data_IF_128132803989
#
_entry.id   IF_128132803989
#
_cell.length_a   1.000
_cell.length_b   1.000
_cell.length_c   1.000
_cell.angle_alpha   90.00
_cell.angle_beta   90.00
_cell.angle_gamma   90.00
#
_symmetry.space_group_name_H-M   'P 1'
#
loop_
_entity.id
_entity.type
_entity.pdbx_description
1 polymer ?
#
# COMPACT_ATOMS: atom_id res chain seq x y z
N UNK A 1 34.45 -5.34 -87.10
CA UNK A 1 33.74 -5.66 -86.42
C UNK A 1 32.10 -4.92 -86.26
N UNK A 2 31.19 -6.29 -86.07
CA UNK A 2 30.43 -6.35 -86.17
C UNK A 2 29.65 -6.12 -84.71
N UNK A 3 28.59 -4.95 -85.18
CA UNK A 3 27.25 -4.30 -83.93
C UNK A 3 26.83 -5.77 -83.57
N UNK A 4 26.47 -6.30 -82.01
CA UNK A 4 25.69 -6.80 -81.77
C UNK A 4 24.89 -5.58 -80.93
N UNK A 5 23.01 -6.08 -81.69
CA UNK A 5 22.00 -5.35 -81.36
C UNK A 5 21.56 -6.59 -80.64
N UNK A 6 21.36 -5.72 -79.53
CA UNK A 6 20.65 -6.51 -77.99
C UNK A 6 19.28 -5.44 -77.96
N UNK A 7 18.18 -6.61 -78.66
CA UNK A 7 16.87 -6.57 -78.41
C UNK A 7 16.14 -6.43 -76.81
N UNK A 8 15.82 -5.48 -76.33
CA UNK A 8 15.35 -5.74 -75.12
C UNK A 8 13.87 -5.74 -74.86
N UNK A 9 13.28 -7.29 -74.57
CA UNK A 9 12.04 -6.95 -74.66
C UNK A 9 11.39 -6.54 -73.30
N UNK A 10 10.95 -5.69 -73.16
CA UNK A 10 10.14 -5.64 -71.96
C UNK A 10 8.99 -6.07 -71.94
N UNK A 11 8.94 -6.76 -70.63
CA UNK A 11 7.85 -7.96 -70.64
C UNK A 11 7.34 -7.41 -69.19
N UNK A 12 6.36 -6.62 -69.48
CA UNK A 12 5.51 -5.66 -68.41
C UNK A 12 4.40 -7.00 -67.82
N UNK A 13 4.65 -7.43 -66.09
CA UNK A 13 4.04 -7.83 -65.84
C UNK A 13 2.40 -7.16 -65.33
N UNK A 14 1.69 -8.21 -66.18
CA UNK A 14 0.00 -7.36 -66.27
C UNK A 14 -0.35 -8.39 -64.93
N UNK A 15 -0.41 -7.51 -63.57
CA UNK A 15 -0.43 -8.24 -62.37
C UNK A 15 -2.48 -7.15 -61.77
N UNK A 16 -2.91 -7.56 -62.75
CA UNK A 16 -4.65 -7.59 -63.02
C UNK A 16 -5.29 -8.27 -61.39
N UNK A 17 -3.92 -8.20 -60.36
CA UNK A 17 -5.21 -8.78 -59.28
C UNK A 17 -6.34 -7.69 -59.11
N UNK A 18 -7.63 -8.51 -59.59
CA UNK A 18 -8.49 -7.80 -58.78
C UNK A 18 -8.45 -7.54 -57.42
N UNK A 19 -8.86 -6.48 -56.73
CA UNK A 19 -8.40 -6.39 -55.66
C UNK A 19 -10.21 -6.59 -54.69
N UNK A 20 -10.13 -7.66 -54.59
CA UNK A 20 -11.94 -8.16 -53.60
C UNK A 20 -12.11 -6.74 -53.36
N UNK A 21 -13.25 -6.01 -52.96
CA UNK A 21 -13.73 -5.45 -52.26
C UNK A 21 -13.61 -5.48 -50.92
N UNK A 22 -12.15 -4.81 -50.24
CA UNK A 22 -12.27 -4.97 -48.93
C UNK A 22 -13.88 -5.21 -48.05
N UNK A 23 -13.79 -6.00 -47.35
CA UNK A 23 -15.61 -5.98 -46.32
C UNK A 23 -14.98 -5.05 -45.69
N UNK A 24 -15.65 -3.43 -45.86
CA UNK A 24 -16.25 -2.94 -44.92
C UNK A 24 -15.85 -3.40 -43.36
N UNK A 25 -15.33 -2.98 -42.73
CA UNK A 25 -15.75 -3.61 -41.49
C UNK A 25 -16.18 -2.50 -41.00
N UNK A 26 -17.73 -3.00 -40.54
CA UNK A 26 -18.54 -2.10 -40.06
C UNK A 26 -18.47 -1.41 -38.52
N UNK A 27 -17.53 -0.72 -38.59
CA UNK A 27 -17.99 0.15 -37.26
C UNK A 27 -19.02 0.54 -36.40
N UNK A 28 -19.44 -0.77 -35.70
CA UNK A 28 -20.30 -0.77 -35.36
C UNK A 28 -20.16 0.86 -34.44
N UNK A 29 -20.96 1.75 -34.45
CA UNK A 29 -21.28 2.57 -33.85
C UNK A 29 -21.86 2.50 -32.56
N UNK A 30 -21.18 2.84 -31.29
CA UNK A 30 -21.63 2.30 -30.17
C UNK A 30 -22.94 2.72 -29.47
N UNK A 31 -23.36 2.39 -29.29
CA UNK A 31 -24.78 2.19 -28.85
C UNK A 31 -24.83 3.08 -27.77
N UNK A 32 -25.66 4.65 -27.59
CA UNK A 32 -25.42 5.24 -26.22
C UNK A 32 -26.01 4.08 -25.09
N UNK A 33 -25.01 3.67 -23.78
CA UNK A 33 -25.37 3.36 -22.88
C UNK A 33 -26.74 3.87 -22.41
N UNK A 34 -27.91 3.45 -22.31
CA UNK A 34 -28.88 3.25 -21.84
C UNK A 34 -28.69 3.92 -20.02
N UNK A 35 -29.85 4.00 -19.65
CA UNK A 35 -30.01 4.80 -18.16
C UNK A 35 -29.64 3.68 -17.42
N UNK A 36 -29.86 2.69 -17.51
CA UNK A 36 -29.40 1.83 -16.51
C UNK A 36 -27.67 1.14 -16.81
N UNK A 37 -27.29 1.79 -17.74
CA UNK A 37 -25.66 1.17 -18.05
C UNK A 37 -24.93 2.54 -17.25
N UNK A 38 -25.69 3.63 -17.21
CA UNK A 38 -24.93 4.65 -16.58
C UNK A 38 -25.27 4.90 -15.19
N UNK A 39 -26.11 4.25 -14.34
CA UNK A 39 -26.40 3.84 -13.13
C UNK A 39 -25.88 3.08 -12.67
N UNK A 40 -25.09 1.50 -13.63
CA UNK A 40 -24.48 0.50 -12.95
C UNK A 40 -23.10 1.31 -12.89
N UNK A 41 -22.35 1.78 -13.94
CA UNK A 41 -21.43 2.38 -14.40
C UNK A 41 -20.48 3.59 -12.85
N UNK A 42 -21.84 4.29 -12.46
CA UNK A 42 -21.42 5.63 -11.66
C UNK A 42 -21.78 4.54 -10.19
N UNK A 43 -22.56 3.77 -9.65
CA UNK A 43 -22.66 2.92 -8.47
C UNK A 43 -21.21 2.49 -8.33
N UNK A 44 -20.98 1.43 -9.32
CA UNK A 44 -19.74 0.53 -9.74
C UNK A 44 -18.31 1.42 -9.39
N UNK A 45 -18.37 3.07 -9.49
CA UNK A 45 -17.15 3.92 -9.00
C UNK A 45 -17.46 4.52 -7.14
N UNK A 46 -18.62 5.05 -7.63
CA UNK A 46 -18.59 5.89 -6.08
C UNK A 46 -19.08 5.11 -4.95
N UNK A 47 -19.34 3.89 -4.53
CA UNK A 47 -19.35 2.82 -3.91
C UNK A 47 -17.64 2.34 -3.35
N UNK A 48 -16.45 1.96 -3.74
CA UNK A 48 -15.67 1.52 -3.58
C UNK A 48 -15.09 2.77 -3.30
N UNK A 49 -15.13 3.81 -3.81
CA UNK A 49 -14.46 5.41 -3.75
C UNK A 49 -14.72 5.76 -2.27
N UNK A 50 -15.95 5.47 -2.23
CA UNK A 50 -16.78 5.81 -0.76
C UNK A 50 -16.13 5.79 0.30
N UNK A 51 -16.11 3.96 -0.17
CA UNK A 51 -14.98 2.97 1.57
C UNK A 51 -13.80 3.45 1.61
N UNK A 52 -13.27 3.22 0.50
CA UNK A 52 -11.52 4.01 0.06
C UNK A 52 -11.31 5.29 0.97
N UNK A 53 -12.22 6.18 0.47
CA UNK A 53 -12.05 7.82 1.55
C UNK A 53 -12.71 6.64 3.11
N UNK A 54 -13.56 5.94 3.07
CA UNK A 54 -14.00 5.65 4.59
C UNK A 54 -12.77 5.09 5.44
N UNK A 55 -12.71 4.43 4.80
CA UNK A 55 -11.46 3.71 5.35
C UNK A 55 -9.68 4.72 5.63
N UNK A 56 -9.43 5.36 4.79
CA UNK A 56 -8.32 6.24 5.10
C UNK A 56 -8.90 6.78 6.32
N UNK A 57 -9.90 7.54 6.11
CA UNK A 57 -10.26 8.33 7.39
C UNK A 57 -10.32 7.77 8.57
N UNK A 58 -10.54 6.27 8.79
CA UNK A 58 -10.69 5.46 9.63
C UNK A 58 -9.03 5.41 10.15
N UNK A 59 -8.44 4.92 9.53
CA UNK A 59 -7.01 4.49 9.54
C UNK A 59 -5.95 5.67 10.20
N UNK A 60 -6.30 6.80 9.57
CA UNK A 60 -5.58 8.47 9.74
C UNK A 60 -6.44 8.59 11.63
N UNK A 61 -7.80 8.73 11.61
CA UNK A 61 -8.33 8.80 12.71
C UNK A 61 -7.66 8.07 14.05
N UNK A 62 -6.96 6.14 13.82
CA UNK A 62 -6.54 5.63 15.04
C UNK A 62 -5.26 5.89 14.88
N UNK A 63 -4.20 6.50 13.99
CA UNK A 63 -3.17 6.18 13.44
C UNK A 63 -2.56 7.61 14.33
N UNK A 64 -3.33 8.50 14.41
CA UNK A 64 -2.71 10.23 15.10
C UNK A 64 -2.34 10.24 16.30
N UNK A 65 -3.36 9.87 17.10
CA UNK A 65 -2.78 9.04 18.96
C UNK A 65 -1.96 9.23 19.04
N UNK A 66 -1.22 7.37 18.39
CA UNK A 66 -0.42 6.92 18.58
C UNK A 66 0.77 7.64 18.22
N UNK A 67 0.64 8.45 17.10
CA UNK A 67 1.88 9.34 16.12
C UNK A 67 2.20 10.30 17.07
N UNK A 68 1.30 10.81 18.07
CA UNK A 68 1.83 12.36 18.65
C UNK A 68 2.55 11.41 20.22
N UNK A 69 1.89 10.20 20.18
CA UNK A 69 2.52 9.89 21.60
C UNK A 69 4.12 9.75 21.39
N UNK A 70 4.44 8.66 19.99
CA UNK A 70 5.42 8.50 19.44
C UNK A 70 6.59 9.27 19.70
N UNK A 71 6.14 10.58 18.73
CA UNK A 71 7.34 11.89 18.88
C UNK A 71 7.11 12.84 20.29
N UNK A 72 6.73 12.30 21.44
CA UNK A 72 6.42 13.08 22.69
C UNK A 72 5.34 14.47 22.78
N UNK A 73 4.39 14.21 21.47
CA UNK A 73 3.66 15.61 21.27
C UNK A 73 2.52 15.36 22.73
N UNK A 74 2.66 14.33 23.31
CA UNK A 74 1.04 13.80 23.88
C UNK A 74 1.70 12.66 25.01
N UNK A 75 0.65 12.64 26.01
CA UNK A 75 1.61 11.52 26.72
C UNK A 75 2.20 11.84 28.10
N UNK A 76 2.28 11.07 29.01
CA UNK A 76 3.71 11.59 29.94
C UNK A 76 4.90 10.59 29.35
N UNK A 77 5.77 11.09 29.54
CA UNK A 77 7.68 10.33 28.91
C UNK A 77 7.68 9.75 30.55
N UNK A 78 8.85 8.34 29.96
CA UNK A 78 9.12 8.00 30.67
C UNK A 78 10.07 6.76 29.98
N UNK A 79 10.51 6.04 30.87
CA UNK A 79 11.25 4.36 30.32
C UNK A 79 10.45 3.15 31.31
N UNK A 80 9.76 2.35 29.79
CA UNK A 80 9.43 0.85 29.68
C UNK A 80 10.45 -0.30 30.54
N UNK A 81 10.22 -1.06 31.40
CA UNK A 81 10.90 -2.37 31.43
C UNK A 81 9.52 -3.76 31.22
N UNK A 82 9.82 -4.25 30.49
CA UNK A 82 9.02 -5.49 29.69
C UNK A 82 9.39 -6.23 30.90
N UNK A 83 8.30 -6.93 31.92
CA UNK A 83 8.13 -8.15 32.66
C UNK A 83 7.66 -9.01 32.21
N UNK A 84 6.85 -9.00 31.78
CA UNK A 84 6.96 -10.71 31.41
C UNK A 84 5.35 -10.34 30.09
N UNK A 85 5.54 -11.97 29.31
CA UNK A 85 4.52 -11.51 27.93
C UNK A 85 3.87 -12.68 28.04
N UNK A 86 2.85 -12.48 28.21
CA UNK A 86 1.60 -14.41 28.47
C UNK A 86 1.14 -14.16 26.95
N UNK A 87 1.11 -15.73 26.40
CA UNK A 87 0.31 -15.50 25.27
C UNK A 87 -1.43 -15.95 25.35
N UNK A 88 -1.99 -14.65 24.97
CA UNK A 88 -3.42 -14.96 25.44
C UNK A 88 -4.36 -15.91 24.07
N UNK A 89 -3.53 -16.55 22.81
CA UNK A 89 -4.21 -16.70 22.01
C UNK A 89 -3.74 -17.15 20.68
N UNK A 90 -3.84 -17.13 19.42
CA UNK A 90 -3.49 -17.38 18.40
C UNK A 90 -2.28 -16.11 17.92
N UNK A 91 -0.74 -15.95 18.35
CA UNK A 91 -0.18 -14.99 17.94
C UNK A 91 -0.82 -13.65 18.69
N UNK A 92 -1.43 -13.95 19.69
CA UNK A 92 -1.09 -12.55 20.10
C UNK A 92 -0.98 -12.92 21.56
N UNK A 93 0.32 -11.42 21.76
CA UNK A 93 1.00 -11.68 23.01
C UNK A 93 0.37 -10.88 23.86
N UNK A 94 0.16 -10.46 25.40
CA UNK A 94 -0.12 -9.67 26.10
C UNK A 94 1.42 -10.14 27.33
N UNK A 95 1.67 -8.04 27.24
CA UNK A 95 3.01 -7.58 27.68
C UNK A 95 2.84 -6.93 28.99
N UNK A 96 3.43 -7.29 29.83
CA UNK A 96 3.06 -6.19 31.11
C UNK A 96 4.57 -5.46 30.99
N UNK A 97 4.50 -4.32 31.76
CA UNK A 97 5.77 -3.65 31.77
C UNK A 97 6.15 -2.75 32.80
N UNK A 98 6.79 -2.51 33.47
CA UNK A 98 7.34 -1.61 35.05
C UNK A 98 7.55 -0.34 33.93
N UNK A 99 6.74 1.00 34.11
CA UNK A 99 6.95 1.78 34.13
C UNK A 99 7.62 3.16 34.85
N UNK A 100 8.38 3.48 34.54
CA UNK A 100 8.98 4.47 35.10
C UNK A 100 9.42 6.09 34.73
N UNK A 101 8.55 6.92 35.27
CA UNK A 101 8.19 7.89 35.14
C UNK A 101 9.95 8.86 34.85
N UNK A 102 9.96 9.63 33.87
CA UNK A 102 10.79 10.74 33.66
C UNK A 102 10.49 11.43 34.87
N UNK A 103 9.75 12.12 35.62
CA UNK A 103 9.62 12.79 36.66
C UNK A 103 9.60 11.86 37.93
N UNK A 104 10.73 11.99 38.59
CA UNK A 104 10.99 11.06 39.31
C UNK A 104 10.40 11.18 40.74
N UNK A 105 9.05 12.04 41.04
CA UNK A 105 8.23 12.83 41.75
C UNK A 105 7.16 11.41 41.89
N UNK A 106 7.07 10.46 40.77
CA UNK A 106 5.91 9.71 40.73
C UNK A 106 6.55 8.15 40.96
N UNK A 107 5.92 7.04 41.91
CA UNK A 107 5.91 5.82 41.77
C UNK A 107 5.84 5.22 40.68
N UNK A 108 6.58 3.93 40.57
CA UNK A 108 6.89 3.12 38.90
C UNK A 108 5.66 2.72 38.63
N UNK A 109 4.76 2.42 37.83
CA UNK A 109 3.53 1.81 37.56
C UNK A 109 3.81 0.30 37.11
N UNK A 110 2.91 -0.51 37.16
CA UNK A 110 3.17 -1.91 36.30
C UNK A 110 1.62 -1.47 35.46
N UNK A 111 1.72 -1.70 33.80
CA UNK A 111 0.78 -1.80 33.16
C UNK A 111 1.03 -2.69 31.66
N UNK A 112 0.02 -2.21 30.91
CA UNK A 112 0.17 -3.00 29.64
C UNK A 112 0.90 -2.65 28.67
N UNK A 113 2.09 -3.23 27.95
CA UNK A 113 2.74 -2.92 26.28
C UNK A 113 2.24 -3.32 25.36
N UNK A 114 3.52 -2.82 24.48
CA UNK A 114 2.77 -3.54 22.99
C UNK A 114 3.60 -4.98 22.73
N UNK A 115 2.37 -5.90 22.05
CA UNK A 115 2.86 -7.42 22.25
C UNK A 115 4.10 -7.84 21.68
N UNK A 116 4.84 -7.22 20.95
CA UNK A 116 5.82 -7.41 20.26
C UNK A 116 7.18 -6.97 20.93
N UNK A 117 7.21 -6.54 22.30
CA UNK A 117 8.37 -6.39 23.11
C UNK A 117 9.01 -7.55 23.77
N UNK A 118 10.06 -7.36 24.32
CA UNK A 118 10.94 -8.90 24.24
C UNK A 118 10.91 -9.22 26.29
N UNK A 119 10.61 -9.87 27.31
CA UNK A 119 10.88 -9.88 28.45
C UNK A 119 12.57 -9.04 28.91
N UNK A 120 12.40 -8.48 29.45
CA UNK A 120 13.84 -7.59 29.92
C UNK A 120 13.89 -6.72 28.93
N UNK A 121 13.33 -6.38 28.03
CA UNK A 121 13.45 -5.38 26.98
C UNK A 121 13.30 -3.98 28.06
N UNK A 122 14.03 -2.80 27.42
CA UNK A 122 13.94 -1.53 28.28
C UNK A 122 13.77 -0.62 27.38
N UNK A 123 13.16 0.19 26.47
CA UNK A 123 12.78 1.58 25.72
C UNK A 123 11.82 2.38 25.92
N UNK A 124 12.68 4.14 25.65
CA UNK A 124 12.18 5.29 26.06
C UNK A 124 10.23 5.04 25.38
N UNK A 125 9.61 5.37 26.18
CA UNK A 125 8.11 5.11 26.26
C UNK A 125 7.04 6.15 26.67
N UNK A 126 5.87 6.26 26.21
CA UNK A 126 4.95 7.58 26.83
C UNK A 126 3.58 6.89 27.29
N UNK A 127 3.57 7.19 28.52
CA UNK A 127 2.53 6.78 28.46
C UNK A 127 1.32 7.26 28.35
N UNK A 128 -0.18 6.68 27.84
CA UNK A 128 -1.08 7.44 26.80
C UNK A 128 -2.04 8.42 27.99
N UNK A 129 -2.48 9.28 27.32
CA UNK A 129 -3.11 10.25 28.36
C UNK A 129 -4.45 9.85 29.11
N UNK A 130 -4.70 8.46 28.56
CA UNK A 130 -5.89 7.77 29.60
C UNK A 130 -5.44 6.51 30.73
N UNK A 131 -4.22 6.54 30.79
CA UNK A 131 -3.39 6.30 31.22
C UNK A 131 -3.45 4.49 31.35
N UNK A 132 -4.18 3.79 30.52
CA UNK A 132 -4.09 2.46 30.57
C UNK A 132 -3.06 1.50 29.55
N UNK A 133 -2.39 2.21 28.95
CA UNK A 133 -1.22 1.83 28.37
C UNK A 133 0.23 2.68 27.96
N UNK A 134 1.15 1.57 27.55
CA UNK A 134 2.67 2.24 27.52
C UNK A 134 2.71 2.05 26.14
N UNK A 135 3.41 3.11 25.47
CA UNK A 135 3.60 2.98 23.84
C UNK A 135 4.95 3.71 23.66
N UNK A 136 5.98 2.81 22.94
CA UNK A 136 7.35 3.22 22.70
C UNK A 136 7.46 4.82 21.75
N UNK A 137 8.60 5.27 22.56
CA UNK A 137 8.51 6.63 21.42
C UNK A 137 9.90 6.14 20.76
N UNK A 138 9.99 7.32 20.02
CA UNK A 138 11.24 7.77 19.19
C UNK A 138 10.96 7.18 17.69
N UNK A 139 12.15 6.35 17.28
CA UNK A 139 11.97 5.73 15.60
C UNK A 139 10.66 4.41 15.40
N UNK A 140 10.89 3.64 16.62
CA UNK A 140 10.63 2.19 17.01
C UNK A 140 8.81 3.00 16.79
N UNK A 141 8.24 3.80 18.17
CA UNK A 141 7.11 4.20 18.41
C UNK A 141 6.43 4.90 16.94
N UNK A 142 7.24 5.67 15.89
CA UNK A 142 6.75 6.62 15.01
C UNK A 142 6.46 5.05 13.99
N UNK A 143 7.54 4.09 13.72
CA UNK A 143 6.93 3.06 12.96
C UNK A 143 6.22 2.61 12.76
N UNK A 144 6.06 2.28 14.39
CA UNK A 144 4.65 0.88 14.72
C UNK A 144 3.22 1.93 14.30
N UNK A 145 3.30 3.39 14.67
CA UNK A 145 2.37 3.99 14.28
C UNK A 145 1.81 4.18 13.08
N UNK A 146 3.39 4.21 11.92
CA UNK A 146 2.78 4.63 10.64
C UNK A 146 3.12 3.41 9.57
N UNK A 147 3.06 2.21 10.10
CA UNK A 147 3.06 1.12 9.61
C UNK A 147 1.85 0.68 8.72
N UNK A 148 0.83 0.76 8.99
CA UNK A 148 -0.64 0.78 9.05
C UNK A 148 -1.08 1.38 7.92
N UNK A 149 -0.38 2.65 7.79
CA UNK A 149 -0.79 3.82 6.65
C UNK A 149 -0.02 3.27 5.57
N UNK A 150 1.02 2.48 5.75
CA UNK A 150 2.21 2.88 4.63
C UNK A 150 1.68 1.07 3.90
N UNK A 151 1.32 0.42 4.82
CA UNK A 151 1.20 -1.04 4.66
C UNK A 151 -0.30 -1.26 3.82
N UNK A 152 -1.10 -0.17 3.97
CA UNK A 152 -2.77 -0.41 3.20
C UNK A 152 -2.24 0.33 1.88
N UNK A 153 -2.04 1.34 1.75
CA UNK A 153 -1.46 1.34 0.22
C UNK A 153 -0.67 0.45 -0.78
N UNK A 154 0.22 -0.13 0.04
CA UNK A 154 1.05 -1.29 -0.73
C UNK A 154 0.17 -2.19 -1.11
N UNK A 155 -0.60 -2.55 0.08
CA UNK A 155 -1.58 -3.88 -0.52
C UNK A 155 -2.65 -3.45 -1.52
N UNK A 156 -3.05 -2.05 -1.54
CA UNK A 156 -3.89 -2.23 -2.51
C UNK A 156 -3.24 -1.67 -4.15
N UNK A 157 -1.92 -1.44 -4.01
CA UNK A 157 -0.86 -1.42 -5.25
C UNK A 157 -0.31 -3.03 -5.56
N UNK A 158 -0.37 -3.80 -4.82
CA UNK A 158 -0.19 -5.20 -4.83
C UNK A 158 -1.21 -6.07 -5.18
N UNK A 159 -2.33 -5.37 -4.83
CA UNK A 159 -3.51 -6.70 -5.79
C UNK A 159 -3.75 -6.20 -6.93
N UNK A 160 -3.56 -4.47 -7.01
CA UNK A 160 -3.88 -3.99 -8.60
C UNK A 160 -2.49 -4.91 -9.44
N UNK A 161 -1.59 -4.87 -9.42
CA UNK A 161 -0.47 -5.79 -9.77
C UNK A 161 -0.43 -6.90 -10.13
N UNK A 162 -0.91 -7.65 -8.88
CA UNK A 162 -1.31 -9.21 -9.69
C UNK A 162 -2.56 -9.11 -10.73
N UNK A 163 -3.53 -8.49 -10.07
CA UNK A 163 -4.53 -8.21 -11.35
C UNK A 163 -4.52 -7.72 -12.84
N UNK A 164 -3.33 -6.72 -12.79
CA UNK A 164 -2.44 -6.78 -13.63
C UNK A 164 -1.47 -7.92 -14.84
N UNK A 165 -1.01 -8.59 -13.88
CA UNK A 165 -0.42 -9.54 -14.30
C UNK A 165 -1.56 -10.58 -14.82
N UNK A 166 -2.58 -10.87 -14.51
CA UNK A 166 -3.40 -12.03 -14.81
C UNK A 166 -4.09 -11.52 -16.45
N UNK A 167 -4.32 -10.28 -16.25
CA UNK A 167 -4.87 -9.15 -17.09
C UNK A 167 -4.11 -8.79 -18.59
N UNK A 168 -2.56 -9.70 -18.29
CA UNK A 168 -1.37 -9.21 -19.29
C UNK A 168 -1.54 -7.96 -19.98
N UNK A 169 -1.72 -6.85 -18.68
CA UNK A 169 -1.91 -5.82 -19.75
C UNK A 169 -0.28 -4.89 -18.84
N UNK A 170 0.32 -5.02 -20.04
CA UNK A 170 2.22 -4.49 -19.87
C UNK A 170 1.60 -2.75 -18.75
N UNK A 171 1.35 -2.49 -19.75
CA UNK A 171 0.92 -0.49 -19.30
C UNK A 171 0.19 -0.63 -17.90
N UNK A 172 -0.55 -1.64 -17.69
CA UNK A 172 -0.86 -1.67 -16.17
C UNK A 172 0.29 -2.24 -15.12
N UNK A 173 1.18 -3.29 -15.43
CA UNK A 173 1.70 -3.88 -14.91
C UNK A 173 3.14 -2.88 -14.43
N UNK A 174 3.55 -2.29 -15.50
CA UNK A 174 4.77 -0.66 -15.31
C UNK A 174 3.89 0.37 -14.39
N UNK A 175 2.85 0.70 -14.74
CA UNK A 175 2.18 1.77 -13.79
C UNK A 175 2.04 1.47 -12.28
N UNK A 176 1.60 -0.08 -12.05
CA UNK A 176 1.36 -0.58 -10.85
C UNK A 176 2.41 -0.96 -10.12
N UNK A 177 3.41 -1.45 -10.61
CA UNK A 177 4.90 -1.57 -10.24
C UNK A 177 5.41 -0.09 -9.78
N UNK A 178 5.59 0.92 -10.64
CA UNK A 178 5.99 2.31 -10.34
C UNK A 178 5.52 3.15 -9.27
N UNK A 179 4.22 2.81 -9.13
CA UNK A 179 3.08 3.22 -7.42
C UNK A 179 3.69 2.44 -6.14
N UNK A 180 3.73 1.15 -6.52
CA UNK A 180 3.89 -0.31 -5.18
C UNK A 180 5.76 -0.01 -4.99
N UNK A 181 6.09 0.37 -5.87
CA UNK A 181 7.91 -0.20 -5.89
C UNK A 181 8.16 1.28 -4.39
N UNK A 182 7.83 2.50 -4.46
CA UNK A 182 8.36 3.75 -3.24
C UNK A 182 7.90 2.66 -1.86
N UNK A 183 6.11 2.50 -1.57
CA UNK A 183 5.98 1.72 -0.70
C UNK A 183 6.17 0.65 0.11
N UNK A 184 6.60 0.00 -0.97
CA UNK A 184 7.70 -1.56 -0.64
C UNK A 184 9.02 -1.28 -0.24
N UNK A 185 9.74 -0.37 -0.62
CA UNK A 185 10.80 0.68 -0.08
C UNK A 185 10.70 1.32 1.39
N UNK A 186 10.10 1.60 1.45
CA UNK A 186 9.11 2.36 2.55
C UNK A 186 9.27 1.07 3.70
N UNK A 187 8.41 0.25 3.80
CA UNK A 187 8.22 -0.91 4.10
C UNK A 187 9.80 -1.58 4.70
N UNK A 188 10.32 -1.72 3.66
CA UNK A 188 11.54 -2.39 4.26
C UNK A 188 12.73 -1.76 4.91
N UNK A 189 12.40 -0.66 5.08
CA UNK A 189 13.27 0.20 5.43
C UNK A 189 12.74 0.39 7.19
N UNK A 190 11.79 0.58 7.48
CA UNK A 190 11.00 0.66 8.37
C UNK A 190 11.14 -0.02 9.03
N UNK A 191 10.98 -1.56 8.23
CA UNK A 191 11.17 -2.60 9.39
C UNK A 191 12.59 -3.06 9.95
N UNK A 192 13.65 -2.20 8.97
CA UNK A 192 14.79 -2.53 9.47
C UNK A 192 15.35 -1.00 10.38
N UNK A 193 14.24 -0.40 10.62
CA UNK A 193 14.60 0.78 11.53
C UNK A 193 13.85 0.73 13.07
N UNK A 194 13.04 -0.40 12.57
CA UNK A 194 11.93 -0.77 13.99
C UNK A 194 12.23 -1.88 14.60
N UNK A 195 12.81 -2.59 14.23
CA UNK A 195 14.07 -4.46 15.25
C UNK A 195 14.65 -3.56 15.33
#
# INVERSE_FOLDING_TARGET
VPAVKVDIVARTPNNSRARKPGKQAYVKKPEPLGVGGTIGMTLSLVIPAGLLIWLVVTVISVTMPDLDLALGRSGTPGTATVLSCERVGKGRYDCDARFVFDDRSREPIVIDTVPDAEPGEVFPAALTPEGDRVLPTGARGVWNAVALLVALPFGLALIAFLTALFTRSRKAIIWTGAIGAPFLVLLVLGFAIGT
#
